data_IF_517022832977
#
_entry.id   IF_517022832977
#
_cell.length_a   1.000
_cell.length_b   1.000
_cell.length_c   1.000
_cell.angle_alpha   90.00
_cell.angle_beta   90.00
_cell.angle_gamma   90.00
#
_symmetry.space_group_name_H-M   'P 1'
#
loop_
_entity.id
_entity.type
_entity.pdbx_description
1 polymer ?
2 polymer ?
3 polymer ?
4 non-polymer ?
5 water ?
#
# COMPACT_ATOMS: atom_id res chain seq x y z
N UNK A 2 -67.69 34.82 17.71
CA UNK A 2 -67.67 33.74 18.69
C UNK A 2 -66.36 33.75 19.47
N UNK A 3 -66.20 32.78 20.38
CA UNK A 3 -64.97 32.71 21.17
C UNK A 3 -63.84 32.03 20.41
N UNK A 4 -64.14 30.92 19.72
CA UNK A 4 -63.11 30.17 19.02
C UNK A 4 -62.96 30.57 17.56
N UNK A 5 -64.06 30.91 16.91
CA UNK A 5 -64.07 31.15 15.49
C UNK A 5 -64.49 29.91 14.71
N UNK A 6 -64.11 29.90 13.43
CA UNK A 6 -64.41 28.75 12.60
C UNK A 6 -63.54 27.56 12.97
N UNK A 7 -64.14 26.38 12.98
CA UNK A 7 -63.44 25.14 13.31
C UNK A 7 -62.90 24.52 12.02
N UNK A 8 -61.59 24.33 11.96
CA UNK A 8 -61.01 23.61 10.84
C UNK A 8 -61.27 22.12 10.99
N UNK A 9 -61.27 21.37 9.88
CA UNK A 9 -61.53 19.93 9.98
C UNK A 9 -60.47 19.22 10.80
N UNK A 10 -60.90 18.23 11.57
CA UNK A 10 -60.00 17.51 12.45
C UNK A 10 -58.87 16.86 11.66
N UNK A 11 -57.64 17.06 12.12
CA UNK A 11 -56.47 16.59 11.40
C UNK A 11 -56.20 15.12 11.69
N UNK A 12 -55.69 14.43 10.67
CA UNK A 12 -55.25 13.05 10.80
C UNK A 12 -53.75 13.00 10.58
N UNK A 13 -52.95 12.68 11.58
CA UNK A 13 -51.49 12.69 11.42
C UNK A 13 -51.06 11.65 10.41
N UNK A 14 -50.12 11.99 9.53
CA UNK A 14 -49.69 11.04 8.50
C UNK A 14 -48.98 9.85 9.12
N UNK A 15 -48.97 8.74 8.36
CA UNK A 15 -48.29 7.55 8.81
C UNK A 15 -46.81 7.86 8.98
N UNK A 16 -46.20 7.24 10.00
CA UNK A 16 -44.80 7.47 10.35
C UNK A 16 -44.55 8.95 10.69
N UNK A 17 -45.56 9.63 11.21
CA UNK A 17 -45.44 11.04 11.51
C UNK A 17 -46.31 11.45 12.68
N UNK A 18 -46.20 12.72 13.05
CA UNK A 18 -46.97 13.27 14.16
C UNK A 18 -47.31 14.73 13.87
N UNK A 19 -48.27 15.25 14.63
CA UNK A 19 -48.71 16.63 14.51
C UNK A 19 -48.63 17.27 15.90
N UNK A 20 -48.10 18.50 15.95
CA UNK A 20 -47.93 19.19 17.21
C UNK A 20 -48.34 20.64 17.00
N UNK A 21 -49.14 21.23 17.92
CA UNK A 21 -49.69 20.59 19.13
C UNK A 21 -50.80 19.59 18.84
N UNK A 22 -50.86 18.53 19.64
CA UNK A 22 -51.91 17.52 19.51
C UNK A 22 -53.17 18.05 20.17
N UNK A 23 -54.13 18.47 19.35
CA UNK A 23 -55.38 19.04 19.83
C UNK A 23 -56.56 18.14 19.46
N UNK A 24 -57.62 18.23 20.26
CA UNK A 24 -58.83 17.48 19.95
C UNK A 24 -59.56 18.10 18.76
N UNK A 25 -59.61 19.42 18.69
CA UNK A 25 -60.15 20.14 17.55
C UNK A 25 -59.24 21.31 17.24
N UNK A 26 -59.48 21.95 16.10
CA UNK A 26 -58.68 23.07 15.63
C UNK A 26 -59.58 24.20 15.17
N UNK A 27 -59.22 25.42 15.54
CA UNK A 27 -60.02 26.60 15.22
C UNK A 27 -59.11 27.67 14.61
N UNK A 28 -59.70 28.81 14.29
CA UNK A 28 -58.98 29.88 13.63
C UNK A 28 -57.76 30.30 14.43
N UNK A 29 -56.66 30.61 13.72
CA UNK A 29 -55.35 31.03 14.21
C UNK A 29 -54.52 29.87 14.73
N UNK A 30 -55.04 28.63 14.73
CA UNK A 30 -54.26 27.49 15.17
C UNK A 30 -53.16 27.20 14.16
N UNK A 31 -51.91 27.19 14.64
CA UNK A 31 -50.75 26.83 13.84
C UNK A 31 -50.19 25.51 14.35
N UNK A 32 -49.88 24.59 13.44
CA UNK A 32 -49.40 23.26 13.80
C UNK A 32 -48.22 22.91 12.91
N UNK A 33 -47.26 22.19 13.49
CA UNK A 33 -46.08 21.71 12.78
C UNK A 33 -46.22 20.20 12.59
N UNK A 34 -46.13 19.76 11.35
CA UNK A 34 -46.17 18.33 11.03
C UNK A 34 -44.74 17.84 10.89
N UNK A 35 -44.43 16.74 11.58
CA UNK A 35 -43.12 16.12 11.50
C UNK A 35 -43.30 14.61 11.36
N UNK A 36 -42.19 13.91 11.14
CA UNK A 36 -42.20 12.48 10.92
C UNK A 36 -41.35 11.79 11.99
N UNK A 37 -41.58 10.48 12.14
CA UNK A 37 -40.85 9.71 13.13
C UNK A 37 -39.38 9.60 12.77
N UNK A 38 -38.60 9.06 13.71
CA UNK A 38 -37.17 8.85 13.48
C UNK A 38 -36.97 7.88 12.33
N UNK A 39 -36.25 8.33 11.29
CA UNK A 39 -36.04 7.56 10.09
C UNK A 39 -36.84 8.03 8.90
N UNK A 40 -37.74 8.98 9.09
CA UNK A 40 -38.56 9.52 8.01
C UNK A 40 -38.36 11.03 7.91
N UNK A 41 -38.68 11.57 6.74
CA UNK A 41 -38.63 13.00 6.50
C UNK A 41 -39.96 13.47 5.92
N UNK A 42 -40.29 14.72 6.20
CA UNK A 42 -41.52 15.30 5.67
C UNK A 42 -41.37 15.50 4.17
N UNK A 43 -42.36 15.03 3.41
CA UNK A 43 -42.38 15.18 1.96
C UNK A 43 -43.60 15.98 1.57
N UNK A 44 -43.38 17.14 0.95
CA UNK A 44 -44.45 18.01 0.49
C UNK A 44 -44.04 18.63 -0.83
N UNK A 45 -44.88 18.46 -1.86
CA UNK A 45 -44.60 18.92 -3.21
C UNK A 45 -43.26 18.35 -3.72
N UNK A 46 -43.02 17.07 -3.40
CA UNK A 46 -41.81 16.36 -3.82
C UNK A 46 -40.55 17.04 -3.28
N UNK A 47 -40.63 17.54 -2.05
CA UNK A 47 -39.51 18.19 -1.38
C UNK A 47 -39.37 17.62 0.02
N UNK A 48 -38.15 17.28 0.41
CA UNK A 48 -37.89 16.75 1.74
C UNK A 48 -37.73 17.89 2.73
N UNK A 49 -38.41 17.78 3.88
CA UNK A 49 -38.34 18.78 4.93
C UNK A 49 -38.28 18.09 6.28
N UNK A 50 -37.88 18.84 7.29
CA UNK A 50 -37.92 18.35 8.67
C UNK A 50 -39.28 18.59 9.31
N UNK A 51 -39.83 19.78 9.13
CA UNK A 51 -41.16 20.12 9.60
C UNK A 51 -41.94 20.78 8.48
N UNK A 52 -43.25 20.89 8.67
CA UNK A 52 -44.10 21.65 7.76
C UNK A 52 -45.22 22.28 8.55
N UNK A 53 -45.38 23.60 8.40
CA UNK A 53 -46.32 24.39 9.18
C UNK A 53 -47.57 24.68 8.37
N UNK A 54 -48.72 24.52 9.02
CA UNK A 54 -50.01 24.85 8.42
C UNK A 54 -50.87 25.57 9.46
N UNK A 55 -51.61 26.57 9.02
CA UNK A 55 -52.48 27.34 9.89
C UNK A 55 -53.94 27.12 9.53
N UNK A 56 -54.82 27.41 10.48
CA UNK A 56 -56.25 27.32 10.29
C UNK A 56 -56.78 28.71 9.93
N UNK A 57 -57.33 28.84 8.72
CA UNK A 57 -57.74 30.14 8.19
C UNK A 57 -59.09 30.55 8.75
N UNK A 58 -59.44 31.82 8.54
CA UNK A 58 -60.66 32.38 9.11
C UNK A 58 -61.93 31.77 8.53
N UNK A 59 -61.85 31.20 7.35
CA UNK A 59 -63.02 30.58 6.71
C UNK A 59 -63.20 29.12 7.12
N UNK A 60 -62.35 28.61 8.00
CA UNK A 60 -62.47 27.23 8.45
C UNK A 60 -61.75 26.22 7.58
N UNK A 61 -60.81 26.65 6.75
CA UNK A 61 -60.03 25.75 5.92
C UNK A 61 -58.56 25.83 6.29
N UNK A 62 -57.84 24.74 6.03
CA UNK A 62 -56.42 24.70 6.38
C UNK A 62 -55.58 25.41 5.32
N UNK A 63 -54.40 25.84 5.75
CA UNK A 63 -53.50 26.56 4.84
C UNK A 63 -53.01 25.66 3.72
N UNK A 64 -52.71 24.40 4.03
CA UNK A 64 -52.29 23.43 3.03
C UNK A 64 -52.79 22.05 3.43
N UNK A 65 -52.75 21.13 2.47
CA UNK A 65 -53.07 19.75 2.77
C UNK A 65 -51.95 19.13 3.62
N UNK A 66 -52.29 18.03 4.28
CA UNK A 66 -51.30 17.38 5.15
C UNK A 66 -50.26 16.69 4.27
N UNK A 67 -48.97 16.90 4.53
CA UNK A 67 -47.93 16.23 3.75
C UNK A 67 -47.79 14.77 4.17
N UNK A 68 -46.83 14.09 3.55
CA UNK A 68 -46.57 12.68 3.82
C UNK A 68 -45.18 12.51 4.43
N UNK A 69 -44.90 11.29 4.85
CA UNK A 69 -43.62 10.93 5.46
C UNK A 69 -42.93 9.90 4.58
N UNK A 70 -41.83 10.30 3.96
CA UNK A 70 -41.03 9.39 3.14
C UNK A 70 -39.87 8.86 3.95
N UNK A 71 -39.52 7.59 3.71
CA UNK A 71 -38.41 6.98 4.41
C UNK A 71 -37.10 7.63 3.99
N UNK A 72 -36.25 7.91 4.97
CA UNK A 72 -34.94 8.50 4.67
C UNK A 72 -34.14 7.51 3.84
N UNK A 73 -33.69 7.94 2.67
CA UNK A 73 -32.92 7.10 1.76
C UNK A 73 -31.48 7.56 1.75
N UNK A 74 -30.56 6.63 1.95
CA UNK A 74 -29.14 6.91 1.90
C UNK A 74 -28.57 6.82 0.49
N UNK A 75 -29.37 6.40 -0.49
CA UNK A 75 -28.98 6.30 -1.90
C UNK A 75 -27.79 5.34 -2.01
N UNK A 76 -26.97 5.51 -3.04
CA UNK A 76 -25.86 4.59 -3.26
C UNK A 76 -24.69 4.95 -2.33
N UNK A 77 -24.09 3.95 -1.70
CA UNK A 77 -22.92 4.22 -0.85
C UNK A 77 -21.73 4.70 -1.68
N UNK A 78 -20.83 5.40 -1.01
CA UNK A 78 -19.63 5.89 -1.66
C UNK A 78 -18.76 4.78 -2.21
N UNK A 79 -18.35 4.90 -3.47
CA UNK A 79 -17.53 3.87 -4.09
C UNK A 79 -16.20 3.74 -3.36
N UNK A 80 -15.83 2.51 -3.03
CA UNK A 80 -14.59 2.21 -2.32
C UNK A 80 -13.52 1.82 -3.33
N UNK A 81 -12.38 2.52 -3.27
CA UNK A 81 -11.26 2.18 -4.14
C UNK A 81 -10.74 0.78 -3.81
N UNK A 82 -10.56 -0.03 -4.84
CA UNK A 82 -10.09 -1.42 -4.69
C UNK A 82 -11.03 -2.24 -3.82
N UNK A 83 -12.32 -1.91 -3.83
CA UNK A 83 -13.28 -2.58 -2.98
C UNK A 83 -14.59 -2.83 -3.71
N UNK A 84 -15.41 -3.68 -3.10
CA UNK A 84 -16.74 -4.00 -3.62
C UNK A 84 -17.77 -3.85 -2.51
N UNK A 85 -19.04 -3.82 -2.91
CA UNK A 85 -20.15 -3.59 -2.01
C UNK A 85 -21.12 -4.76 -2.11
N UNK A 86 -21.44 -5.36 -0.97
CA UNK A 86 -22.44 -6.42 -0.87
C UNK A 86 -23.58 -5.96 0.02
N UNK A 87 -24.69 -6.70 -0.05
CA UNK A 87 -25.91 -6.34 0.67
C UNK A 87 -26.38 -7.52 1.51
N UNK A 88 -27.26 -7.21 2.46
CA UNK A 88 -27.86 -8.24 3.31
C UNK A 88 -29.37 -8.07 3.36
N UNK A 89 -29.85 -6.83 3.21
CA UNK A 89 -31.27 -6.55 3.24
C UNK A 89 -31.94 -6.95 1.93
N UNK A 92 -31.26 -4.52 -2.63
CA UNK A 92 -30.56 -3.28 -2.31
C UNK A 92 -31.55 -2.18 -1.90
N UNK A 93 -31.94 -2.20 -0.62
CA UNK A 93 -32.93 -1.24 -0.13
C UNK A 93 -32.36 0.17 -0.08
N UNK A 94 -31.19 0.33 0.55
CA UNK A 94 -30.46 1.59 0.70
C UNK A 94 -31.25 2.65 1.47
N UNK A 95 -32.35 2.28 2.11
CA UNK A 95 -33.14 3.20 2.91
C UNK A 95 -32.84 2.98 4.39
N UNK A 96 -33.65 3.59 5.25
CA UNK A 96 -33.41 3.56 6.69
C UNK A 96 -33.34 2.12 7.19
N UNK A 97 -32.38 1.89 8.11
CA UNK A 97 -32.15 0.60 8.78
C UNK A 97 -31.52 -0.45 7.86
N UNK A 98 -31.63 -0.28 6.54
CA UNK A 98 -30.99 -1.22 5.63
C UNK A 98 -29.47 -1.06 5.69
N UNK A 99 -28.78 -2.16 5.41
CA UNK A 99 -27.34 -2.23 5.66
C UNK A 99 -26.62 -2.85 4.47
N UNK A 100 -25.38 -2.40 4.27
CA UNK A 100 -24.50 -2.93 3.23
C UNK A 100 -23.22 -3.41 3.89
N UNK A 101 -22.35 -4.03 3.09
CA UNK A 101 -21.09 -4.57 3.58
C UNK A 101 -19.98 -4.22 2.59
N UNK A 102 -18.96 -3.53 3.07
CA UNK A 102 -17.80 -3.22 2.26
C UNK A 102 -16.78 -4.35 2.35
N UNK A 103 -16.27 -4.76 1.19
CA UNK A 103 -15.19 -5.74 1.11
C UNK A 103 -14.14 -5.23 0.15
N UNK A 104 -12.89 -5.61 0.42
CA UNK A 104 -11.79 -5.26 -0.47
C UNK A 104 -11.59 -6.35 -1.50
N UNK A 105 -11.20 -5.94 -2.71
CA UNK A 105 -11.02 -6.88 -3.82
C UNK A 105 -9.90 -7.86 -3.49
N UNK A 106 -10.27 -9.00 -2.89
CA UNK A 106 -9.30 -10.00 -2.50
C UNK A 106 -8.80 -10.77 -3.73
N UNK A 107 -7.62 -11.40 -3.64
CA UNK A 107 -6.71 -11.42 -2.50
C UNK A 107 -5.65 -10.32 -2.52
N UNK A 108 -5.58 -9.58 -3.64
CA UNK A 108 -4.53 -8.59 -3.80
C UNK A 108 -4.71 -7.37 -2.90
N UNK A 109 -5.90 -7.18 -2.35
CA UNK A 109 -6.17 -6.08 -1.43
C UNK A 109 -6.87 -6.59 -0.19
N UNK A 110 -6.53 -5.99 0.96
CA UNK A 110 -7.10 -6.36 2.24
C UNK A 110 -7.54 -5.11 2.98
N UNK A 111 -8.60 -5.25 3.77
CA UNK A 111 -9.15 -4.12 4.51
C UNK A 111 -8.37 -3.92 5.80
N UNK A 112 -8.01 -2.66 6.08
CA UNK A 112 -7.42 -2.31 7.35
C UNK A 112 -8.41 -2.63 8.46
N UNK A 113 -8.08 -3.62 9.30
CA UNK A 113 -9.04 -4.14 10.25
C UNK A 113 -9.36 -3.13 11.37
N UNK A 114 -9.92 -1.99 10.99
CA UNK A 114 -10.44 -1.02 11.94
C UNK A 114 -11.95 -1.09 12.08
N UNK A 115 -12.65 -1.47 11.02
CA UNK A 115 -14.10 -1.66 11.02
C UNK A 115 -14.41 -3.09 10.62
N UNK A 116 -15.70 -3.41 10.60
CA UNK A 116 -16.18 -4.73 10.19
C UNK A 116 -16.76 -4.73 8.79
N UNK A 117 -16.80 -3.58 8.12
CA UNK A 117 -17.33 -3.46 6.79
C UNK A 117 -18.81 -3.15 6.71
N UNK A 118 -19.58 -3.44 7.76
CA UNK A 118 -21.02 -3.23 7.74
C UNK A 118 -21.31 -1.74 7.91
N UNK A 119 -22.17 -1.21 7.05
CA UNK A 119 -22.61 0.18 7.14
C UNK A 119 -24.13 0.22 7.12
N UNK A 120 -24.71 0.85 8.13
CA UNK A 120 -26.17 0.96 8.27
C UNK A 120 -26.60 2.37 7.93
N UNK A 121 -27.72 2.49 7.22
CA UNK A 121 -28.27 3.79 6.86
C UNK A 121 -28.90 4.44 8.08
N UNK A 122 -28.32 5.54 8.54
CA UNK A 122 -28.77 6.19 9.76
C UNK A 122 -30.08 6.94 9.52
N UNK A 123 -30.63 7.47 10.61
CA UNK A 123 -31.84 8.29 10.49
C UNK A 123 -31.55 9.60 9.77
N UNK A 124 -30.33 10.09 9.83
CA UNK A 124 -29.94 11.31 9.14
C UNK A 124 -29.56 11.06 7.68
N UNK A 125 -29.84 9.88 7.14
CA UNK A 125 -29.56 9.60 5.75
C UNK A 125 -28.08 9.44 5.42
N UNK A 126 -27.29 8.90 6.34
CA UNK A 126 -25.86 8.71 6.15
C UNK A 126 -25.51 7.26 6.46
N UNK A 127 -24.74 6.63 5.59
CA UNK A 127 -24.23 5.28 5.85
C UNK A 127 -23.23 5.33 6.99
N UNK A 128 -23.55 4.66 8.10
CA UNK A 128 -22.76 4.72 9.32
C UNK A 128 -22.20 3.36 9.65
N UNK A 129 -20.90 3.31 9.93
CA UNK A 129 -20.26 2.15 10.54
C UNK A 129 -20.10 2.42 12.03
N UNK A 130 -20.27 1.38 12.84
CA UNK A 130 -20.22 1.57 14.29
C UNK A 130 -18.86 2.08 14.75
N UNK A 131 -17.80 1.86 13.98
CA UNK A 131 -16.47 2.33 14.37
C UNK A 131 -16.08 3.51 13.50
N UNK A 132 -16.10 3.31 12.19
CA UNK A 132 -15.65 4.35 11.26
C UNK A 132 -16.67 5.47 11.08
N UNK A 133 -17.91 5.27 11.46
CA UNK A 133 -18.91 6.32 11.29
C UNK A 133 -19.22 6.53 9.82
N UNK A 134 -19.20 7.79 9.40
CA UNK A 134 -19.41 8.12 7.99
C UNK A 134 -18.16 7.93 7.14
N UNK A 135 -17.00 7.75 7.76
CA UNK A 135 -15.78 7.53 7.00
C UNK A 135 -15.79 6.14 6.39
N UNK A 136 -15.24 6.03 5.18
CA UNK A 136 -15.16 4.76 4.48
C UNK A 136 -13.93 3.98 4.93
N UNK A 137 -13.96 2.66 4.81
CA UNK A 137 -12.76 1.86 5.11
C UNK A 137 -11.71 2.04 4.03
N UNK A 138 -10.53 1.49 4.28
CA UNK A 138 -9.39 1.61 3.39
C UNK A 138 -8.89 0.23 2.99
N UNK A 139 -8.67 0.03 1.70
CA UNK A 139 -8.16 -1.22 1.16
C UNK A 139 -6.65 -1.09 0.94
N UNK A 140 -5.87 -1.91 1.63
CA UNK A 140 -4.42 -1.91 1.52
C UNK A 140 -3.95 -3.11 0.72
N UNK A 141 -2.85 -2.98 -0.03
CA UNK A 141 -2.33 -4.11 -0.80
C UNK A 141 -1.87 -5.24 0.11
N UNK A 142 -2.13 -6.47 -0.32
CA UNK A 142 -1.62 -7.66 0.35
C UNK A 142 -0.25 -7.98 -0.23
N UNK A 143 0.66 -8.42 0.63
CA UNK A 143 2.06 -8.62 0.25
C UNK A 143 2.48 -10.06 0.51
N UNK A 144 3.52 -10.48 -0.21
CA UNK A 144 4.24 -11.72 0.07
C UNK A 144 3.47 -12.99 -0.14
N UNK A 145 2.35 -12.96 -0.87
CA UNK A 145 1.55 -14.15 -1.15
C UNK A 145 1.58 -14.42 -2.65
N UNK A 146 2.61 -15.09 -3.15
CA UNK A 146 2.66 -15.38 -4.59
C UNK A 146 1.73 -16.51 -4.98
N UNK A 147 1.18 -16.42 -6.18
CA UNK A 147 0.21 -17.38 -6.67
C UNK A 147 0.86 -18.53 -7.43
N UNK A 148 2.18 -18.67 -7.35
CA UNK A 148 2.90 -19.72 -8.07
C UNK A 148 3.92 -20.35 -7.14
N UNK A 149 3.90 -21.68 -7.06
CA UNK A 149 4.81 -22.41 -6.21
C UNK A 149 6.14 -22.65 -6.92
N UNK A 150 7.11 -23.14 -6.15
CA UNK A 150 8.44 -23.45 -6.68
C UNK A 150 8.56 -24.94 -6.93
N UNK A 151 9.26 -25.29 -8.00
CA UNK A 151 9.50 -26.67 -8.38
C UNK A 151 11.00 -26.93 -8.43
N UNK A 152 11.37 -28.12 -8.90
CA UNK A 152 12.78 -28.49 -9.04
C UNK A 152 13.00 -29.28 -10.32
N UNK B 1 24.27 -12.20 -9.80
CA UNK B 1 23.99 -13.38 -9.00
C UNK B 1 24.98 -14.49 -9.33
N UNK B 2 25.85 -14.80 -8.37
CA UNK B 2 26.88 -15.81 -8.55
C UNK B 2 26.36 -17.18 -8.12
N UNK B 3 26.50 -18.17 -9.01
CA UNK B 3 26.13 -19.56 -8.72
C UNK B 3 24.67 -19.66 -8.28
N UNK B 4 23.77 -19.28 -9.19
CA UNK B 4 22.35 -19.36 -8.92
C UNK B 4 21.63 -20.13 -10.01
N UNK B 5 20.33 -20.35 -9.78
CA UNK B 5 19.49 -21.03 -10.74
C UNK B 5 18.39 -20.08 -11.21
N UNK B 6 17.90 -20.26 -12.44
CA UNK B 6 16.87 -19.36 -12.96
C UNK B 6 15.57 -19.50 -12.17
N UNK B 7 15.06 -18.36 -11.70
CA UNK B 7 13.79 -18.36 -10.99
C UNK B 7 12.64 -18.67 -11.94
N UNK B 8 11.63 -19.35 -11.41
CA UNK B 8 10.47 -19.71 -12.22
C UNK B 8 9.53 -18.51 -12.35
N UNK B 9 8.85 -18.45 -13.49
CA UNK B 9 7.99 -17.31 -13.79
C UNK B 9 6.85 -17.20 -12.78
N UNK B 10 6.75 -16.05 -12.13
CA UNK B 10 5.68 -15.78 -11.19
C UNK B 10 5.98 -16.08 -9.74
N UNK B 11 7.21 -16.50 -9.43
CA UNK B 11 7.58 -16.78 -8.04
C UNK B 11 8.18 -15.59 -7.32
N UNK B 12 8.48 -14.50 -8.05
CA UNK B 12 9.03 -13.28 -7.46
C UNK B 12 8.28 -12.09 -8.05
N UNK B 13 7.03 -11.89 -7.67
CA UNK B 13 6.23 -10.80 -8.26
C UNK B 13 6.51 -9.42 -7.67
N UNK B 14 7.37 -9.33 -6.66
CA UNK B 14 7.70 -8.05 -6.03
C UNK B 14 8.97 -7.43 -6.57
N UNK B 15 9.80 -8.18 -7.29
CA UNK B 15 11.06 -7.65 -7.78
C UNK B 15 10.80 -6.58 -8.83
N UNK B 16 11.62 -5.54 -8.81
CA UNK B 16 11.52 -4.44 -9.76
C UNK B 16 12.88 -4.23 -10.42
N UNK B 17 12.85 -3.81 -11.68
CA UNK B 17 14.06 -3.50 -12.42
C UNK B 17 14.15 -1.99 -12.59
N UNK B 18 15.14 -1.38 -11.95
CA UNK B 18 15.45 0.03 -12.17
C UNK B 18 16.35 0.11 -13.40
N UNK B 19 15.81 0.60 -14.50
CA UNK B 19 16.51 0.63 -15.76
C UNK B 19 16.42 2.02 -16.38
N UNK B 20 17.39 2.34 -17.24
CA UNK B 20 17.34 3.57 -17.99
C UNK B 20 16.17 3.54 -18.98
N UNK B 21 15.83 4.73 -19.49
CA UNK B 21 14.88 4.79 -20.59
C UNK B 21 15.40 4.08 -21.83
N UNK B 22 16.72 3.95 -21.96
CA UNK B 22 17.30 3.12 -23.00
C UNK B 22 16.79 1.69 -22.91
N UNK B 23 16.70 1.16 -21.70
CA UNK B 23 16.31 -0.22 -21.46
C UNK B 23 17.38 -1.04 -20.78
N UNK B 24 18.63 -0.60 -20.81
CA UNK B 24 19.71 -1.33 -20.15
C UNK B 24 19.49 -1.31 -18.65
N UNK B 25 19.39 -2.47 -18.00
CA UNK B 25 19.21 -2.49 -16.55
C UNK B 25 20.46 -2.05 -15.82
N UNK B 26 20.27 -1.39 -14.68
CA UNK B 26 21.42 -0.98 -13.86
C UNK B 26 21.26 -1.27 -12.37
N UNK B 27 20.05 -1.46 -11.85
CA UNK B 27 19.86 -1.83 -10.47
C UNK B 27 18.55 -2.60 -10.34
N UNK B 28 18.30 -3.10 -9.13
CA UNK B 28 17.07 -3.81 -8.81
C UNK B 28 16.32 -3.10 -7.70
N UNK B 29 15.09 -3.58 -7.46
CA UNK B 29 14.25 -3.01 -6.42
C UNK B 29 13.21 -3.99 -5.98
N UNK B 30 12.37 -3.55 -5.05
CA UNK B 30 11.31 -4.36 -4.48
C UNK B 30 10.07 -3.52 -4.33
N UNK B 31 8.93 -4.04 -4.77
CA UNK B 31 7.68 -3.30 -4.65
C UNK B 31 7.20 -3.30 -3.21
N UNK B 32 6.94 -2.12 -2.67
CA UNK B 32 6.40 -1.96 -1.33
C UNK B 32 5.11 -1.15 -1.41
N UNK B 33 4.06 -1.65 -0.76
CA UNK B 33 2.79 -0.97 -0.82
C UNK B 33 2.20 -1.01 -2.22
N UNK B 34 1.70 0.14 -2.67
CA UNK B 34 1.07 0.22 -3.98
C UNK B 34 1.83 1.07 -4.99
N UNK B 35 2.77 1.91 -4.53
CA UNK B 35 3.46 2.81 -5.47
C UNK B 35 4.86 3.16 -4.98
N UNK B 36 5.47 2.31 -4.16
CA UNK B 36 6.81 2.56 -3.65
C UNK B 36 7.75 1.43 -4.06
N UNK B 37 9.01 1.79 -4.29
CA UNK B 37 10.06 0.85 -4.64
C UNK B 37 11.25 1.15 -3.74
N UNK B 38 11.59 0.21 -2.86
CA UNK B 38 12.77 0.33 -2.01
C UNK B 38 13.95 -0.24 -2.79
N UNK B 39 15.13 0.36 -2.60
CA UNK B 39 16.31 -0.02 -3.35
C UNK B 39 17.53 0.51 -2.64
N UNK B 40 18.70 0.30 -3.25
CA UNK B 40 19.93 0.82 -2.70
C UNK B 40 20.02 2.33 -2.91
N UNK B 41 20.64 3.02 -1.95
CA UNK B 41 20.78 4.46 -2.05
C UNK B 41 21.78 4.85 -3.14
N UNK B 42 22.82 4.04 -3.34
CA UNK B 42 23.82 4.37 -4.36
C UNK B 42 23.33 4.13 -5.77
N UNK B 43 22.15 3.51 -5.93
CA UNK B 43 21.57 3.35 -7.26
C UNK B 43 20.98 4.65 -7.79
N UNK B 44 20.67 5.60 -6.90
CA UNK B 44 19.85 6.75 -7.24
C UNK B 44 20.65 8.06 -7.24
N UNK B 45 21.95 7.98 -7.48
CA UNK B 45 22.77 9.18 -7.60
C UNK B 45 24.04 8.84 -8.36
N UNK B 46 24.59 9.84 -9.04
CA UNK B 46 25.82 9.68 -9.80
C UNK B 46 27.02 9.78 -8.86
N UNK B 47 28.21 9.52 -9.42
CA UNK B 47 29.44 9.59 -8.64
C UNK B 47 29.72 11.03 -8.23
N UNK B 48 30.22 11.19 -7.01
CA UNK B 48 30.53 12.53 -6.50
C UNK B 48 31.73 13.11 -7.23
N UNK B 49 31.64 14.39 -7.55
CA UNK B 49 32.70 15.08 -8.27
C UNK B 49 33.96 15.21 -7.42
N UNK B 52 33.91 18.90 -5.47
CA UNK B 52 33.05 18.78 -4.30
C UNK B 52 32.67 17.33 -4.06
N UNK B 53 33.50 16.61 -3.30
CA UNK B 53 33.20 15.20 -3.00
C UNK B 53 31.97 15.00 -2.12
N UNK B 54 31.35 16.06 -1.63
CA UNK B 54 30.15 15.93 -0.80
C UNK B 54 28.94 15.66 -1.67
N UNK B 55 28.00 14.88 -1.13
CA UNK B 55 26.79 14.51 -1.84
C UNK B 55 25.76 15.63 -1.72
N UNK B 56 25.16 16.02 -2.84
CA UNK B 56 24.14 17.06 -2.89
C UNK B 56 22.90 16.51 -3.58
N UNK B 57 21.82 17.31 -3.53
CA UNK B 57 20.58 16.90 -4.18
C UNK B 57 20.69 16.94 -5.69
N UNK B 58 21.60 17.76 -6.23
CA UNK B 58 21.81 17.80 -7.67
C UNK B 58 22.58 16.58 -8.17
N UNK B 59 23.26 15.86 -7.28
CA UNK B 59 23.94 14.62 -7.64
C UNK B 59 22.98 13.46 -7.81
N UNK B 60 21.73 13.61 -7.40
CA UNK B 60 20.75 12.54 -7.51
C UNK B 60 20.38 12.29 -8.97
N UNK B 61 19.81 11.12 -9.22
CA UNK B 61 19.37 10.76 -10.57
C UNK B 61 17.98 11.35 -10.83
N UNK B 62 17.86 12.08 -11.93
CA UNK B 62 16.60 12.75 -12.24
C UNK B 62 15.49 11.73 -12.47
N UNK B 63 14.28 11.98 -11.97
CA UNK B 63 13.18 11.03 -12.21
C UNK B 63 12.87 10.82 -13.68
N UNK B 64 13.16 11.81 -14.53
CA UNK B 64 12.93 11.69 -15.96
C UNK B 64 14.11 11.04 -16.68
N UNK B 65 15.03 10.41 -15.96
CA UNK B 65 16.19 9.78 -16.56
C UNK B 65 16.19 8.26 -16.44
N UNK B 66 15.26 7.67 -15.70
CA UNK B 66 15.19 6.22 -15.58
C UNK B 66 13.77 5.81 -15.27
N UNK B 67 13.49 4.52 -15.48
CA UNK B 67 12.16 3.96 -15.27
C UNK B 67 12.27 2.68 -14.44
N UNK B 68 11.12 2.20 -13.98
CA UNK B 68 11.02 0.98 -13.19
C UNK B 68 10.08 0.02 -13.89
N UNK B 69 10.49 -1.24 -14.01
CA UNK B 69 9.70 -2.27 -14.66
C UNK B 69 9.28 -3.29 -13.62
N UNK B 70 8.00 -3.62 -13.58
CA UNK B 70 7.45 -4.62 -12.69
C UNK B 70 6.93 -5.80 -13.49
N UNK B 71 6.75 -6.93 -12.80
CA UNK B 71 6.32 -8.15 -13.45
C UNK B 71 7.26 -8.63 -14.53
N UNK B 72 8.55 -8.33 -14.41
CA UNK B 72 9.52 -8.68 -15.44
C UNK B 72 10.22 -9.99 -15.08
N UNK B 73 10.38 -10.84 -16.09
CA UNK B 73 11.04 -12.13 -15.92
C UNK B 73 12.34 -12.22 -16.68
N UNK B 74 12.36 -11.78 -17.94
CA UNK B 74 13.58 -11.76 -18.73
C UNK B 74 14.40 -10.51 -18.37
N UNK B 75 15.68 -10.53 -18.77
CA UNK B 75 16.53 -9.37 -18.54
C UNK B 75 16.43 -8.36 -19.68
N UNK B 76 16.43 -8.83 -20.93
CA UNK B 76 16.31 -7.94 -22.07
C UNK B 76 15.07 -8.20 -22.92
N UNK B 77 14.46 -9.38 -22.84
CA UNK B 77 13.23 -9.66 -23.55
C UNK B 77 12.03 -9.14 -22.76
N UNK B 78 10.86 -9.17 -23.39
CA UNK B 78 9.65 -8.64 -22.79
C UNK B 78 8.50 -9.64 -22.93
N UNK B 79 7.56 -9.57 -22.00
CA UNK B 79 6.32 -10.32 -22.05
C UNK B 79 5.16 -9.40 -21.70
N UNK B 80 3.95 -9.92 -21.82
CA UNK B 80 2.75 -9.12 -21.60
C UNK B 80 2.57 -8.69 -20.14
N UNK B 81 3.34 -9.27 -19.22
CA UNK B 81 3.22 -8.94 -17.81
C UNK B 81 4.02 -7.72 -17.40
N UNK B 82 4.95 -7.26 -18.24
CA UNK B 82 5.80 -6.13 -17.87
C UNK B 82 5.01 -4.84 -17.83
N UNK B 83 5.15 -4.11 -16.72
CA UNK B 83 4.52 -2.80 -16.53
C UNK B 83 5.63 -1.76 -16.38
N UNK B 84 5.82 -0.94 -17.40
CA UNK B 84 6.85 0.09 -17.39
C UNK B 84 6.28 1.35 -16.75
N UNK B 85 6.89 1.77 -15.64
CA UNK B 85 6.39 2.89 -14.85
C UNK B 85 7.47 3.95 -14.70
N UNK B 86 7.06 5.21 -14.74
CA UNK B 86 7.97 6.30 -14.53
C UNK B 86 8.34 6.46 -13.06
N UNK B 87 9.03 7.55 -12.78
CA UNK B 87 9.49 7.87 -11.42
C UNK B 87 8.98 9.25 -11.05
N UNK B 88 8.39 9.36 -9.86
CA UNK B 88 7.90 10.63 -9.36
C UNK B 88 8.89 11.30 -8.42
N UNK B 89 9.30 10.62 -7.36
CA UNK B 89 10.21 11.18 -6.37
C UNK B 89 11.23 10.13 -5.96
N UNK B 90 12.37 10.61 -5.48
CA UNK B 90 13.46 9.77 -5.00
C UNK B 90 13.92 10.33 -3.66
N UNK B 91 13.93 9.48 -2.63
CA UNK B 91 14.31 9.90 -1.28
C UNK B 91 15.32 8.91 -0.72
N UNK B 92 16.56 9.37 -0.53
CA UNK B 92 17.59 8.57 0.10
C UNK B 92 17.51 8.73 1.62
N UNK B 93 18.18 7.82 2.33
CA UNK B 93 18.16 7.86 3.78
C UNK B 93 18.86 9.12 4.28
N UNK B 94 18.30 9.82 5.28
CA UNK B 94 18.96 11.04 5.77
C UNK B 94 20.34 10.78 6.36
N UNK B 95 20.54 9.64 7.00
CA UNK B 95 21.84 9.27 7.56
C UNK B 95 22.60 8.32 6.64
N UNK B 96 22.32 8.36 5.34
CA UNK B 96 23.04 7.53 4.38
C UNK B 96 24.42 8.12 4.10
N UNK B 97 25.43 7.27 4.13
CA UNK B 97 26.81 7.67 3.89
C UNK B 97 27.31 7.00 2.62
N UNK B 98 27.57 7.75 1.54
CA UNK B 98 28.06 7.10 0.31
C UNK B 98 29.47 6.56 0.42
N UNK B 99 30.28 7.04 1.36
CA UNK B 99 31.65 6.56 1.50
C UNK B 99 31.69 5.21 2.20
N UNK B 100 30.99 5.08 3.32
CA UNK B 100 30.95 3.83 4.08
C UNK B 100 29.77 2.96 3.70
N UNK B 101 28.93 3.39 2.76
CA UNK B 101 27.72 2.67 2.36
C UNK B 101 26.80 2.42 3.55
N UNK B 102 26.88 3.27 4.57
CA UNK B 102 26.02 3.18 5.74
C UNK B 102 24.62 3.67 5.38
N UNK B 103 23.61 2.91 5.82
CA UNK B 103 22.21 3.18 5.47
C UNK B 103 22.04 3.25 3.95
N UNK B 104 22.67 2.32 3.23
CA UNK B 104 22.56 2.26 1.78
C UNK B 104 21.16 1.79 1.37
N UNK B 105 20.17 2.67 1.56
CA UNK B 105 18.79 2.35 1.26
C UNK B 105 18.08 3.63 0.82
N UNK B 106 17.12 3.48 -0.09
CA UNK B 106 16.37 4.63 -0.59
C UNK B 106 15.01 4.15 -1.07
N UNK B 107 14.10 5.11 -1.22
CA UNK B 107 12.74 4.85 -1.65
C UNK B 107 12.45 5.58 -2.94
N UNK B 108 11.73 4.92 -3.84
CA UNK B 108 11.38 5.47 -5.15
C UNK B 108 9.86 5.57 -5.22
N UNK B 109 9.34 6.79 -5.27
CA UNK B 109 7.91 7.02 -5.41
C UNK B 109 7.53 6.91 -6.87
N UNK B 110 6.69 5.93 -7.21
CA UNK B 110 6.34 5.69 -8.60
C UNK B 110 5.44 6.80 -9.13
N UNK B 111 5.62 7.14 -10.41
CA UNK B 111 4.78 8.15 -11.03
C UNK B 111 3.38 7.60 -11.29
N UNK B 112 3.28 6.36 -11.74
CA UNK B 112 2.02 5.68 -11.97
C UNK B 112 1.98 4.41 -11.15
N UNK B 113 0.86 4.18 -10.46
CA UNK B 113 0.74 2.98 -9.65
C UNK B 113 0.45 1.77 -10.53
N UNK B 114 1.08 0.63 -10.27
CA UNK B 114 0.88 -0.55 -11.09
C UNK B 114 -0.44 -1.24 -10.78
N UNK B 115 -0.84 -2.12 -11.70
CA UNK B 115 -2.04 -2.93 -11.52
C UNK B 115 -1.62 -4.21 -10.78
N UNK B 116 -2.13 -4.37 -9.57
CA UNK B 116 -1.76 -5.51 -8.73
C UNK B 116 -2.42 -6.77 -9.27
N UNK B 117 -1.60 -7.71 -9.73
CA UNK B 117 -2.09 -8.98 -10.24
C UNK B 117 -1.16 -10.08 -9.74
N UNK B 118 -1.37 -11.29 -10.26
CA UNK B 118 -0.57 -12.44 -9.82
C UNK B 118 0.91 -12.31 -10.17
N UNK B 119 1.27 -11.34 -11.01
CA UNK B 119 2.67 -11.11 -11.36
C UNK B 119 3.22 -9.81 -10.82
N UNK B 120 2.39 -8.95 -10.23
CA UNK B 120 2.84 -7.69 -9.63
C UNK B 120 2.12 -7.54 -8.30
N UNK B 121 2.86 -7.67 -7.20
CA UNK B 121 2.31 -7.48 -5.86
C UNK B 121 3.47 -7.18 -4.92
N UNK B 122 3.24 -6.39 -3.87
CA UNK B 122 4.36 -5.95 -3.02
C UNK B 122 4.89 -7.07 -2.15
N UNK B 123 6.04 -6.79 -1.54
CA UNK B 123 6.67 -7.69 -0.58
C UNK B 123 6.46 -7.10 0.82
N UNK B 124 6.28 -7.97 1.80
CA UNK B 124 6.00 -7.50 3.15
C UNK B 124 7.26 -6.94 3.81
N UNK B 125 7.04 -6.19 4.89
CA UNK B 125 8.06 -5.60 5.73
C UNK B 125 8.36 -6.51 6.93
N UNK B 126 9.59 -6.50 7.42
CA UNK B 126 9.93 -7.37 8.56
C UNK B 126 9.41 -6.77 9.86
N UNK B 127 8.66 -7.59 10.61
CA UNK B 127 8.10 -7.13 11.89
C UNK B 127 9.07 -7.30 13.04
N UNK B 128 10.22 -7.92 12.81
CA UNK B 128 11.22 -8.11 13.84
C UNK B 128 12.59 -8.36 13.25
N UNK B 129 13.59 -8.55 14.11
CA UNK B 129 14.94 -8.81 13.62
C UNK B 129 15.07 -10.23 13.09
N UNK B 130 16.21 -10.50 12.45
CA UNK B 130 16.53 -11.80 11.92
C UNK B 130 17.75 -12.36 12.65
N UNK B 131 17.81 -13.69 12.74
CA UNK B 131 18.86 -14.39 13.46
C UNK B 131 19.78 -15.12 12.50
N UNK B 132 20.89 -15.61 13.05
CA UNK B 132 21.90 -16.31 12.26
C UNK B 132 21.33 -17.58 11.65
N UNK B 133 21.89 -17.98 10.51
CA UNK B 133 21.53 -19.23 9.87
C UNK B 133 20.18 -19.25 9.19
N UNK B 134 19.47 -18.13 9.14
CA UNK B 134 18.17 -18.08 8.48
C UNK B 134 18.36 -18.09 6.97
N UNK B 135 17.70 -19.03 6.29
CA UNK B 135 17.81 -19.11 4.85
C UNK B 135 17.02 -17.99 4.18
N UNK B 136 17.67 -17.26 3.30
CA UNK B 136 17.06 -16.15 2.59
C UNK B 136 17.25 -16.36 1.09
N UNK B 137 16.36 -15.76 0.30
CA UNK B 137 16.41 -15.83 -1.15
C UNK B 137 16.79 -14.46 -1.67
N UNK B 138 17.88 -14.39 -2.43
CA UNK B 138 18.34 -13.15 -3.06
C UNK B 138 18.17 -13.29 -4.56
N UNK B 139 17.48 -12.32 -5.16
CA UNK B 139 17.17 -12.36 -6.59
C UNK B 139 17.70 -11.11 -7.29
N UNK B 140 18.01 -11.25 -8.56
CA UNK B 140 18.48 -10.11 -9.34
C UNK B 140 18.91 -10.54 -10.72
N UNK B 141 19.15 -9.54 -11.56
CA UNK B 141 19.62 -9.73 -12.93
C UNK B 141 21.08 -9.33 -13.09
N UNK B 142 21.85 -9.31 -12.01
CA UNK B 142 23.20 -8.81 -12.06
C UNK B 142 24.16 -9.76 -12.76
N UNK B 143 25.44 -9.46 -12.57
CA UNK B 143 26.49 -10.23 -13.23
C UNK B 143 26.64 -11.61 -12.59
N UNK B 144 27.03 -12.58 -13.41
CA UNK B 144 27.28 -13.94 -12.98
C UNK B 144 28.80 -14.20 -12.96
N UNK B 145 29.17 -15.47 -12.80
CA UNK B 145 30.58 -15.84 -12.80
C UNK B 145 31.18 -15.59 -14.18
N UNK B 146 32.48 -15.26 -14.19
CA UNK B 146 33.22 -14.96 -15.41
C UNK B 146 32.63 -13.77 -16.16
N UNK B 147 32.02 -12.84 -15.42
CA UNK B 147 31.48 -11.60 -15.97
C UNK B 147 30.47 -11.87 -17.09
N UNK B 148 29.39 -12.54 -16.72
CA UNK B 148 28.31 -12.87 -17.65
C UNK B 148 26.99 -12.33 -17.10
N UNK B 149 25.99 -12.24 -17.99
CA UNK B 149 24.67 -11.79 -17.61
C UNK B 149 23.61 -12.81 -18.02
N UNK B 150 22.60 -13.01 -17.19
CA UNK B 150 21.56 -13.99 -17.51
C UNK B 150 20.54 -13.45 -18.50
N UNK B 151 19.69 -14.36 -18.97
CA UNK B 151 18.55 -13.98 -19.80
C UNK B 151 17.26 -13.87 -19.00
N UNK B 152 17.16 -14.56 -17.87
CA UNK B 152 16.00 -14.48 -16.98
C UNK B 152 16.48 -14.09 -15.58
N UNK B 153 15.52 -13.97 -14.67
CA UNK B 153 15.84 -13.62 -13.29
C UNK B 153 16.57 -14.78 -12.61
N UNK B 154 17.63 -14.45 -11.89
CA UNK B 154 18.43 -15.42 -11.16
C UNK B 154 18.21 -15.25 -9.66
N UNK B 155 18.40 -16.35 -8.93
CA UNK B 155 18.16 -16.35 -7.49
C UNK B 155 19.11 -17.32 -6.81
N UNK B 156 19.41 -17.04 -5.54
CA UNK B 156 20.23 -17.91 -4.71
C UNK B 156 19.57 -18.02 -3.33
N UNK B 157 19.88 -19.11 -2.64
CA UNK B 157 19.42 -19.34 -1.27
C UNK B 157 20.64 -19.46 -0.38
N UNK B 158 20.90 -18.44 0.42
CA UNK B 158 22.10 -18.38 1.27
C UNK B 158 21.66 -18.16 2.71
N UNK B 159 22.50 -18.53 3.67
CA UNK B 159 22.19 -18.26 5.07
C UNK B 159 22.67 -16.89 5.51
N UNK B 160 21.98 -16.34 6.51
CA UNK B 160 22.34 -15.07 7.10
C UNK B 160 23.51 -15.30 8.07
N UNK B 161 24.61 -14.61 7.85
CA UNK B 161 25.78 -14.75 8.69
C UNK B 161 25.62 -13.90 9.95
N UNK B 162 26.27 -14.34 11.03
CA UNK B 162 26.21 -13.60 12.29
C UNK B 162 26.87 -12.23 12.13
N UNK B 163 26.28 -11.22 12.77
CA UNK B 163 26.77 -9.85 12.62
C UNK B 163 28.17 -9.69 13.21
N UNK B 164 28.48 -10.39 14.29
CA UNK B 164 29.80 -10.28 14.89
C UNK B 164 30.87 -10.87 13.97
N UNK B 165 30.60 -12.06 13.40
CA UNK B 165 31.59 -12.71 12.55
C UNK B 165 31.75 -11.98 11.22
N UNK B 166 30.71 -11.29 10.76
CA UNK B 166 30.82 -10.53 9.52
C UNK B 166 31.59 -9.23 9.73
N UNK B 167 31.32 -8.54 10.84
CA UNK B 167 32.09 -7.34 11.16
C UNK B 167 33.56 -7.68 11.35
N UNK B 168 33.86 -8.87 11.88
CA UNK B 168 35.24 -9.31 11.98
C UNK B 168 35.76 -9.89 10.67
N UNK B 169 34.88 -10.23 9.73
CA UNK B 169 35.33 -10.73 8.44
C UNK B 169 35.88 -9.61 7.57
N UNK B 170 35.38 -8.39 7.74
CA UNK B 170 35.85 -7.24 6.99
C UNK B 170 36.87 -6.41 7.75
N UNK B 171 37.26 -6.85 8.95
CA UNK B 171 38.32 -6.16 9.67
C UNK B 171 39.66 -6.13 8.93
N UNK B 172 40.08 -7.18 8.21
CA UNK B 172 41.32 -7.06 7.43
C UNK B 172 41.29 -5.92 6.41
N UNK B 173 40.14 -5.71 5.76
CA UNK B 173 40.02 -4.64 4.78
C UNK B 173 39.72 -3.28 5.40
N UNK B 174 39.67 -3.20 6.73
CA UNK B 174 39.36 -1.95 7.44
C UNK B 174 38.03 -1.36 7.00
N UNK B 175 37.07 -2.22 6.66
CA UNK B 175 35.74 -1.80 6.24
C UNK B 175 34.76 -2.13 7.35
N UNK B 176 34.22 -1.09 8.00
CA UNK B 176 33.31 -1.30 9.11
C UNK B 176 31.96 -1.83 8.62
N UNK B 177 31.27 -2.56 9.48
CA UNK B 177 29.93 -3.07 9.23
C UNK B 177 29.04 -2.61 10.37
N UNK B 178 28.08 -1.74 10.09
CA UNK B 178 27.28 -1.11 11.12
C UNK B 178 26.00 -1.91 11.38
N UNK B 179 25.19 -1.41 12.33
CA UNK B 179 23.97 -2.11 12.71
C UNK B 179 22.90 -2.03 11.63
N UNK B 180 23.05 -1.13 10.65
CA UNK B 180 22.13 -1.03 9.53
C UNK B 180 22.53 -1.91 8.36
N UNK B 181 23.50 -2.80 8.55
CA UNK B 181 23.95 -3.73 7.52
C UNK B 181 23.77 -5.16 8.00
N UNK B 182 23.38 -6.04 7.08
CA UNK B 182 23.22 -7.46 7.37
C UNK B 182 23.95 -8.26 6.29
N UNK B 183 24.64 -9.31 6.71
CA UNK B 183 25.46 -10.11 5.81
C UNK B 183 24.83 -11.48 5.59
N UNK B 184 25.04 -12.02 4.39
CA UNK B 184 24.57 -13.34 4.02
C UNK B 184 25.64 -14.03 3.19
N UNK B 185 25.45 -15.31 2.97
CA UNK B 185 26.37 -16.10 2.17
C UNK B 185 27.12 -17.13 2.99
N UNK B 186 27.57 -18.17 2.30
CA UNK B 186 28.32 -19.24 2.95
C UNK B 186 29.80 -18.85 3.09
N UNK B 187 30.48 -19.51 4.03
CA UNK B 187 31.88 -19.22 4.28
C UNK B 187 32.78 -19.71 3.16
N UNK B 188 32.35 -20.71 2.40
CA UNK B 188 33.14 -21.22 1.28
C UNK B 188 33.07 -20.34 0.04
N UNK B 189 32.26 -19.30 0.05
CA UNK B 189 32.11 -18.45 -1.10
C UNK B 189 31.07 -18.98 -2.08
N UNK B 190 31.18 -18.55 -3.32
CA UNK B 190 30.31 -19.02 -4.37
C UNK B 190 29.04 -18.22 -4.52
N UNK B 191 27.96 -18.65 -3.87
CA UNK B 191 26.67 -17.99 -4.02
C UNK B 191 26.72 -16.59 -3.41
N UNK B 192 26.53 -15.57 -4.24
CA UNK B 192 26.57 -14.19 -3.81
C UNK B 192 25.98 -13.32 -4.91
N UNK B 193 25.60 -12.10 -4.53
CA UNK B 193 25.15 -11.11 -5.49
C UNK B 193 26.35 -10.37 -6.09
N UNK B 194 26.11 -9.62 -7.16
CA UNK B 194 27.18 -8.94 -7.86
C UNK B 194 26.65 -7.63 -8.44
N UNK B 195 27.43 -7.06 -9.36
CA UNK B 195 27.08 -5.78 -9.95
C UNK B 195 25.80 -5.89 -10.77
N UNK B 196 24.91 -4.91 -10.60
CA UNK B 196 23.59 -4.95 -11.21
C UNK B 196 22.52 -5.52 -10.33
N UNK B 197 22.88 -6.14 -9.19
CA UNK B 197 21.92 -6.69 -8.26
C UNK B 197 21.57 -5.73 -7.12
N UNK B 198 22.20 -4.55 -7.09
CA UNK B 198 21.95 -3.61 -6.00
C UNK B 198 20.47 -3.23 -5.94
N UNK B 199 19.98 -3.05 -4.71
CA UNK B 199 18.58 -2.84 -4.48
C UNK B 199 17.70 -4.07 -4.60
N UNK B 200 18.26 -5.19 -5.07
CA UNK B 200 17.51 -6.40 -5.23
C UNK B 200 17.02 -6.96 -3.90
N UNK B 201 15.96 -7.76 -3.94
CA UNK B 201 15.36 -8.25 -2.69
C UNK B 201 16.12 -9.42 -2.11
N UNK B 202 16.26 -9.40 -0.78
CA UNK B 202 16.69 -10.55 0.01
C UNK B 202 15.54 -10.88 0.94
N UNK B 203 14.73 -11.86 0.56
CA UNK B 203 13.48 -12.14 1.25
C UNK B 203 13.55 -13.52 1.90
N UNK B 204 12.66 -13.73 2.87
CA UNK B 204 12.47 -15.03 3.49
C UNK B 204 10.99 -15.18 3.81
N UNK B 205 10.62 -16.36 4.32
CA UNK B 205 9.24 -16.72 4.53
C UNK B 205 8.90 -16.72 6.01
N UNK B 206 7.81 -16.03 6.37
CA UNK B 206 7.22 -16.15 7.70
C UNK B 206 6.40 -17.43 7.71
N UNK B 207 6.96 -18.49 8.30
CA UNK B 207 6.32 -19.81 8.26
C UNK B 207 4.96 -19.81 8.94
N UNK B 208 4.70 -18.87 9.84
CA UNK B 208 3.40 -18.79 10.50
C UNK B 208 2.37 -18.13 9.60
N UNK B 209 2.64 -16.90 9.16
CA UNK B 209 1.71 -16.18 8.31
C UNK B 209 1.72 -16.67 6.87
N UNK B 210 2.74 -17.42 6.47
CA UNK B 210 2.83 -17.88 5.10
C UNK B 210 3.12 -16.79 4.09
N UNK B 211 3.72 -15.68 4.52
CA UNK B 211 4.03 -14.56 3.65
C UNK B 211 5.53 -14.37 3.57
N UNK B 212 6.01 -14.02 2.38
CA UNK B 212 7.40 -13.62 2.22
C UNK B 212 7.55 -12.15 2.60
N UNK B 213 8.69 -11.83 3.23
CA UNK B 213 8.95 -10.45 3.63
C UNK B 213 10.41 -10.12 3.35
N UNK B 214 10.68 -8.83 3.22
CA UNK B 214 12.01 -8.34 2.85
C UNK B 214 12.87 -8.20 4.10
N UNK B 215 14.06 -8.79 4.06
CA UNK B 215 15.03 -8.68 5.14
C UNK B 215 16.11 -7.66 4.82
N UNK B 216 16.57 -7.63 3.58
CA UNK B 216 17.61 -6.69 3.19
C UNK B 216 17.62 -6.48 1.70
N UNK B 217 18.38 -5.47 1.29
CA UNK B 217 18.59 -5.14 -0.11
C UNK B 217 20.08 -5.18 -0.42
N UNK B 218 20.42 -5.69 -1.61
CA UNK B 218 21.82 -5.84 -1.99
C UNK B 218 22.52 -4.49 -1.94
N UNK B 219 23.72 -4.48 -1.34
CA UNK B 219 24.43 -3.23 -1.11
C UNK B 219 25.86 -3.29 -1.63
N UNK B 220 26.74 -4.00 -0.93
CA UNK B 220 28.16 -3.98 -1.27
C UNK B 220 28.82 -5.27 -0.82
N UNK B 221 30.12 -5.36 -1.07
CA UNK B 221 30.90 -6.52 -0.67
C UNK B 221 32.25 -6.50 -1.34
N UNK B 222 33.11 -7.41 -0.90
CA UNK B 222 34.45 -7.57 -1.47
C UNK B 222 34.34 -8.48 -2.68
N UNK B 223 34.37 -7.89 -3.87
CA UNK B 223 34.18 -8.62 -5.14
C UNK B 223 32.84 -9.35 -5.07
N UNK B 224 32.76 -10.54 -5.66
CA UNK B 224 31.51 -11.28 -5.73
C UNK B 224 31.80 -12.75 -5.47
N UNK B 225 31.34 -13.26 -4.32
CA UNK B 225 31.48 -14.66 -4.02
C UNK B 225 32.85 -15.12 -3.59
N UNK B 226 33.62 -14.25 -2.94
CA UNK B 226 34.93 -14.62 -2.45
C UNK B 226 34.82 -15.43 -1.16
N UNK B 227 35.78 -16.32 -0.96
CA UNK B 227 35.86 -17.07 0.28
C UNK B 227 36.23 -16.13 1.43
N UNK B 228 35.78 -16.50 2.63
CA UNK B 228 35.99 -15.69 3.84
C UNK B 228 35.41 -14.29 3.69
N UNK B 229 34.40 -14.15 2.83
CA UNK B 229 33.71 -12.88 2.62
C UNK B 229 32.21 -13.16 2.52
N UNK B 230 31.42 -12.18 2.93
CA UNK B 230 29.97 -12.27 2.89
C UNK B 230 29.40 -11.05 2.18
N UNK B 231 28.37 -11.28 1.37
CA UNK B 231 27.66 -10.16 0.76
C UNK B 231 26.93 -9.36 1.83
N UNK B 232 27.04 -8.04 1.73
CA UNK B 232 26.47 -7.13 2.73
C UNK B 232 25.21 -6.50 2.16
N UNK B 233 24.16 -6.47 2.98
CA UNK B 233 22.86 -5.95 2.59
C UNK B 233 22.41 -4.92 3.60
N UNK B 234 21.55 -4.01 3.16
CA UNK B 234 21.01 -2.98 4.05
C UNK B 234 19.93 -3.59 4.93
N UNK B 235 20.10 -3.46 6.25
CA UNK B 235 19.16 -4.05 7.19
C UNK B 235 17.83 -3.30 7.13
N UNK B 236 16.80 -3.96 6.61
CA UNK B 236 15.50 -3.30 6.45
C UNK B 236 14.85 -3.05 7.81
N UNK B 237 15.01 -4.00 8.74
CA UNK B 237 14.40 -3.86 10.05
C UNK B 237 14.93 -2.64 10.80
N UNK B 238 16.18 -2.27 10.55
CA UNK B 238 16.77 -1.12 11.25
C UNK B 238 16.07 0.18 10.87
N UNK B 239 15.93 0.44 9.57
CA UNK B 239 15.30 1.66 9.07
C UNK B 239 13.87 1.42 8.61
N UNK B 240 13.17 0.47 9.22
CA UNK B 240 11.78 0.22 8.84
C UNK B 240 10.89 1.41 9.21
N UNK B 241 11.15 2.03 10.37
CA UNK B 241 10.36 3.19 10.76
C UNK B 241 10.56 4.35 9.80
N UNK B 242 11.81 4.56 9.36
CA UNK B 242 12.06 5.60 8.35
C UNK B 242 11.34 5.29 7.05
N UNK B 243 11.31 4.02 6.66
CA UNK B 243 10.58 3.61 5.46
C UNK B 243 9.08 3.84 5.67
N UNK B 244 8.56 3.40 6.82
CA UNK B 244 7.15 3.60 7.11
C UNK B 244 6.81 5.08 7.29
N UNK B 245 7.75 5.88 7.80
CA UNK B 245 7.49 7.30 7.97
C UNK B 245 7.42 8.02 6.63
N UNK B 246 8.15 7.55 5.63
CA UNK B 246 8.14 8.19 4.32
C UNK B 246 7.08 7.59 3.41
N UNK B 247 6.93 6.27 3.41
CA UNK B 247 5.94 5.63 2.55
C UNK B 247 4.55 5.69 3.17
N UNK B 248 4.42 5.23 4.41
CA UNK B 248 3.13 5.10 5.05
C UNK B 248 2.45 3.77 4.87
N UNK B 249 3.01 2.90 4.03
CA UNK B 249 2.41 1.59 3.80
C UNK B 249 2.77 0.66 4.95
N UNK B 250 1.90 -0.31 5.22
CA UNK B 250 2.08 -1.25 6.32
C UNK B 250 1.62 -2.62 5.88
N UNK B 251 2.13 -3.64 6.57
CA UNK B 251 1.73 -5.02 6.29
C UNK B 251 0.30 -5.27 6.74
N UNK C 1 37.91 -5.86 -5.18
CA UNK C 1 37.88 -5.05 -3.98
C UNK C 1 36.48 -4.76 -3.49
N UNK C 2 36.36 -3.82 -2.55
CA UNK C 2 35.07 -3.42 -2.00
C UNK C 2 34.37 -2.54 -3.04
N UNK C 3 33.35 -3.08 -3.69
CA UNK C 3 32.63 -2.38 -4.73
C UNK C 3 31.13 -2.45 -4.47
N UNK C 4 30.42 -1.42 -4.92
CA UNK C 4 28.97 -1.44 -4.90
C UNK C 4 28.44 -2.45 -5.91
N UNK C 5 27.29 -3.04 -5.59
CA UNK C 5 26.69 -4.08 -6.42
C UNK C 5 25.80 -3.52 -7.52
N UNK C 6 26.08 -2.31 -7.99
CA UNK C 6 25.26 -1.65 -9.00
C UNK C 6 25.93 -1.71 -10.37
N UNK C 7 25.27 -1.13 -11.36
CA UNK C 7 25.81 -1.03 -12.71
C UNK C 7 25.89 0.43 -13.14
N UNK C 8 27.10 0.99 -13.29
CA UNK C 8 28.37 0.30 -13.05
C UNK C 8 28.70 0.18 -11.57
N UNK C 9 29.52 -0.81 -11.21
CA UNK C 9 29.91 -0.94 -9.79
C UNK C 9 30.84 0.19 -9.37
N UNK C 10 30.63 0.69 -8.17
CA UNK C 10 31.46 1.77 -7.61
C UNK C 10 32.60 1.09 -6.86
N UNK C 11 33.63 0.69 -7.61
CA UNK C 11 34.73 -0.06 -7.05
C UNK C 11 35.69 0.85 -6.27
N UNK C 12 36.54 0.22 -5.45
CA UNK C 12 37.52 0.93 -4.64
C UNK C 12 38.59 -0.03 -4.18
X LIG D 1 4.73 -11.08 6.85
X LIG D 1 3.77 -11.88 7.50
X LIG D 1 5.42 -10.16 7.87
X LIG D 1 6.15 -10.93 8.77
X LIG D 1 7.39 -10.36 9.12
X LIG D 1 8.08 -11.21 10.18
X LIG D 1 9.29 -10.61 10.56
#
# INVERSE_FOLDING_TARGET
>A
ASMTGNECPELQPPVHGKIEPSQAKYFFKDQVLVSCDTGYKVLKDNVEMDTFQIECLKDGTWSNKIPTCKIVDCRAPGELEHGLITFSTRNNLTTYKSEIKYSCQEPYYKMLNNNTGIYTCSAQGVWMNKVLGRSLPTCLPVCGLPKFSRKLMAR
>B
IFNGRPAQKGTTPWIAMLSHLNGQPFCGGSLLGSSWIVTAAHCLHQSLDPEDPTLRDSDLLSPSDFKIILGKHWRLRSDENEQHLGVKHTTLHPQYDPNTFENDVALVELLESPVLNAFVMPICLPEGPQQEGAMVIVSGWGKQFLQRFPETLMEIEIPIVDHSTCQKAYAPLKKKVTRDMICAGEKEGGKDACAGDSGGPMVTLNRERGQWYLVGTVSWGDDCGKKDRYGVYSYIHHNKDWIQRVTGVRN
>C
GICSRSLPPICIPD
>D hetero
1 PEG C1 O1 C2 O2 C3 C4 O4
#
